data_IF_889619109076
#
_entry.id   IF_889619109076
#
_cell.length_a   1.000
_cell.length_b   1.000
_cell.length_c   1.000
_cell.angle_alpha   90.00
_cell.angle_beta   90.00
_cell.angle_gamma   90.00
#
_symmetry.space_group_name_H-M   'P 1'
#
loop_
_entity.id
_entity.type
_entity.pdbx_description
1 polymer ?
#
# COMPACT_ATOMS: atom_id res chain seq x y z
N UNK A 1 -15.44 -0.65 -22.47
CA UNK A 1 -15.04 -1.24 -20.92
C UNK A 1 -15.32 -0.34 -20.06
N UNK A 2 -15.66 -0.35 -19.01
CA UNK A 2 -15.31 0.52 -17.96
C UNK A 2 -14.50 0.38 -17.19
N UNK A 3 -13.76 1.64 -16.17
CA UNK A 3 -13.20 1.67 -15.49
C UNK A 3 -13.19 1.04 -14.53
N UNK A 4 -12.57 0.12 -13.72
CA UNK A 4 -13.19 -0.91 -12.70
C UNK A 4 -12.33 0.09 -11.27
N UNK A 5 -13.04 0.54 -10.31
CA UNK A 5 -12.67 1.60 -9.20
C UNK A 5 -12.52 0.97 -7.86
N UNK A 6 -11.95 0.50 -7.43
CA UNK A 6 -11.59 0.31 -6.13
C UNK A 6 -11.20 1.63 -4.95
N UNK A 7 -11.97 1.08 -3.85
CA UNK A 7 -11.76 2.32 -2.52
C UNK A 7 -11.52 1.55 -1.35
N UNK A 8 -10.09 1.73 -0.54
CA UNK A 8 -10.09 1.42 0.89
C UNK A 8 -9.90 1.68 1.71
N UNK A 9 -10.21 1.64 3.20
CA UNK A 9 -9.42 2.36 3.90
C UNK A 9 -7.66 2.37 3.84
N UNK A 10 -7.06 3.34 4.59
CA UNK A 10 -5.46 3.08 4.80
C UNK A 10 -5.70 3.00 6.56
N UNK A 11 -4.77 2.28 7.00
CA UNK A 11 -4.39 2.02 9.21
C UNK A 11 -3.45 2.23 8.87
N UNK A 12 -2.42 2.43 9.83
CA UNK A 12 -1.36 2.03 10.58
C UNK A 12 -1.30 1.24 11.36
N UNK A 13 0.09 0.47 10.97
CA UNK A 13 0.22 -0.87 11.77
C UNK A 13 1.39 -1.20 12.18
N UNK A 14 1.17 -0.61 13.56
CA UNK A 14 2.81 -0.80 14.72
C UNK A 14 3.41 -2.44 14.65
N UNK A 15 4.70 -2.13 14.94
CA UNK A 15 5.77 -3.11 14.37
C UNK A 15 5.24 -4.46 14.58
N UNK A 16 4.52 -4.57 15.96
CA UNK A 16 4.05 -6.23 16.48
C UNK A 16 2.38 -6.05 15.80
N UNK A 17 1.99 -5.40 15.41
CA UNK A 17 0.53 -5.25 15.00
C UNK A 17 0.39 -6.19 13.68
N UNK A 18 -0.57 -6.93 13.47
CA UNK A 18 -0.74 -7.58 12.14
C UNK A 18 -2.08 -6.92 11.63
N UNK A 19 -2.69 -7.74 9.71
CA UNK A 19 -3.39 -6.73 9.59
C UNK A 19 -4.49 -7.07 10.18
N UNK A 20 -5.56 -6.96 10.22
CA UNK A 20 -6.71 -6.73 10.90
C UNK A 20 -8.14 -7.15 9.79
N UNK A 21 -8.23 -8.79 10.07
CA UNK A 21 -9.01 -9.19 8.93
C UNK A 21 -10.67 -9.40 9.29
N UNK A 22 -10.77 -8.90 10.38
CA UNK A 22 -12.36 -8.86 11.24
C UNK A 22 -12.01 -8.87 12.71
N UNK A 23 -13.39 -8.65 12.92
CA UNK A 23 -13.78 -8.18 14.61
C UNK A 23 -13.21 -9.80 15.28
N UNK A 24 -12.93 -10.64 14.73
CA UNK A 24 -12.28 -11.90 15.28
C UNK A 24 -10.57 -12.04 15.49
N UNK A 25 -10.19 -10.70 15.21
CA UNK A 25 -8.65 -10.39 15.32
C UNK A 25 -8.29 -9.57 16.15
N UNK A 26 -9.43 -9.01 17.04
CA UNK A 26 -9.28 -7.85 18.21
C UNK A 26 -9.72 -6.54 17.82
N UNK A 27 -9.31 -5.24 18.18
CA UNK A 27 -9.90 -4.02 17.77
C UNK A 27 -8.95 -4.00 15.87
N UNK A 28 -10.11 -3.60 15.50
CA UNK A 28 -9.58 -2.52 14.22
C UNK A 28 -8.71 -1.34 14.81
N UNK A 29 -7.46 -1.67 13.37
CA UNK A 29 -6.59 -0.01 13.80
C UNK A 29 -6.88 1.21 13.19
N UNK A 30 -6.35 1.92 14.18
CA UNK A 30 -6.79 3.06 13.51
C UNK A 30 -6.72 3.64 12.20
N UNK A 31 -7.82 4.49 11.65
CA UNK A 31 -7.70 4.65 9.85
C UNK A 31 -6.88 6.14 9.71
N UNK A 32 -6.03 5.95 8.50
CA UNK A 32 -5.38 7.23 8.67
C UNK A 32 -6.14 7.66 7.22
N UNK A 33 -6.71 6.85 6.91
CA UNK A 33 -7.40 7.77 5.40
C UNK A 33 -7.90 6.88 4.22
N UNK A 34 -8.00 7.33 2.99
CA UNK A 34 -8.44 6.21 1.93
C UNK A 34 -7.53 6.22 1.20
N UNK A 35 -7.25 4.98 0.35
CA UNK A 35 -7.16 4.75 -0.90
C UNK A 35 -7.89 4.44 -2.42
N UNK A 36 -7.89 5.11 -3.42
CA UNK A 36 -8.72 4.92 -4.43
C UNK A 36 -7.63 3.86 -5.41
N UNK A 37 -8.17 2.68 -6.32
CA UNK A 37 -7.16 2.11 -6.96
C UNK A 37 -8.13 2.25 -8.49
N UNK A 38 -7.59 2.88 -9.20
CA UNK A 38 -8.24 2.73 -10.75
C UNK A 38 -7.58 1.80 -11.86
N UNK A 39 -8.08 0.89 -12.71
CA UNK A 39 -7.68 0.05 -13.43
C UNK A 39 -8.32 0.61 -15.04
N UNK A 40 -7.69 1.16 -15.58
CA UNK A 40 -7.79 1.39 -16.87
C UNK A 40 -8.03 0.38 -17.85
N UNK A 41 -8.48 1.12 -19.35
CA UNK A 41 -8.46 -0.19 -20.85
C UNK A 41 -6.75 -0.02 -21.23
N UNK A 42 -6.68 -1.75 -21.16
CA UNK A 42 -5.19 -1.63 -21.42
C UNK A 42 -4.15 -2.31 -20.56
N UNK A 43 -4.81 -1.88 -18.99
CA UNK A 43 -4.13 -2.59 -17.92
C UNK A 43 -3.70 -1.67 -16.96
N UNK A 44 -3.43 -0.32 -17.39
CA UNK A 44 -2.88 0.35 -16.78
C UNK A 44 -3.53 0.79 -15.62
N UNK A 45 -2.78 0.39 -14.29
CA UNK A 45 -3.27 0.64 -12.28
C UNK A 45 -2.89 2.32 -12.10
N UNK A 46 -3.76 2.77 -11.52
CA UNK A 46 -3.12 4.14 -10.55
C UNK A 46 -3.85 4.28 -9.35
N UNK A 47 -3.12 4.51 -8.53
CA UNK A 47 -3.67 4.89 -6.86
C UNK A 47 -3.59 6.47 -6.93
N UNK A 48 -4.67 6.73 -6.12
CA UNK A 48 -4.43 8.23 -5.46
C UNK A 48 -4.86 7.62 -3.78
N UNK A 49 -3.99 8.55 -3.37
CA UNK A 49 -4.55 8.59 -1.25
C UNK A 49 -4.94 9.92 -0.92
N UNK A 50 -5.51 9.87 -0.01
CA UNK A 50 -6.23 10.54 1.01
C UNK A 50 -6.28 10.69 2.13
N UNK A 51 -5.18 11.41 2.90
CA UNK A 51 -4.96 11.61 4.68
C UNK A 51 -5.73 12.02 5.30
N UNK A 52 -6.86 11.53 6.13
CA UNK A 52 -7.56 12.04 7.12
C UNK A 52 -6.84 13.35 7.56
N UNK A 53 -7.88 14.33 7.72
CA UNK A 53 -7.09 15.74 8.80
C UNK A 53 -6.23 16.20 8.31
N UNK A 54 -5.14 15.78 7.26
CA UNK A 54 -3.83 16.29 6.18
C UNK A 54 -4.24 16.93 4.55
N UNK A 55 -5.41 15.92 4.30
CA UNK A 55 -5.56 16.23 2.79
C UNK A 55 -7.21 16.54 2.60
N UNK A 56 -7.24 17.70 2.19
CA UNK A 56 -8.58 18.60 1.61
C UNK A 56 -9.07 17.29 0.26
N UNK A 57 -8.20 17.61 -0.02
CA UNK A 57 -8.65 16.72 -2.02
C UNK A 57 -7.53 15.77 -2.14
N UNK A 58 -8.03 14.84 -2.98
CA UNK A 58 -7.00 13.06 -3.20
C UNK A 58 -5.42 13.76 -4.23
N UNK A 59 -4.40 13.36 -3.34
CA UNK A 59 -3.41 13.19 -3.79
C UNK A 59 -3.41 13.05 -4.93
N UNK A 60 -2.16 13.50 -6.25
CA UNK A 60 -1.95 13.05 -7.72
C UNK A 60 -1.85 11.34 -7.72
N UNK A 61 -2.77 10.80 -8.98
CA UNK A 61 -2.56 10.10 -8.94
C UNK A 61 -1.10 9.25 -9.29
N UNK A 62 -0.54 7.74 -9.10
CA UNK A 62 0.60 7.47 -9.21
C UNK A 62 0.20 6.23 -10.26
N UNK A 63 0.87 6.24 -11.33
CA UNK A 63 0.72 5.02 -12.33
C UNK A 63 1.53 3.79 -11.35
N UNK A 64 1.07 2.29 -11.92
CA UNK A 64 1.70 1.34 -11.47
C UNK A 64 3.03 1.41 -12.73
N UNK A 65 4.33 0.88 -12.12
CA UNK A 65 5.36 0.54 -13.20
C UNK A 65 5.89 -0.95 -12.63
N UNK A 66 6.43 -1.62 -13.93
CA UNK A 66 7.39 -2.34 -13.87
C UNK A 66 8.35 -1.89 -12.83
N UNK A 67 8.74 -2.64 -12.10
CA UNK A 67 10.53 -2.48 -11.77
C UNK A 67 11.20 -2.78 -12.06
N UNK A 68 12.60 -2.45 -12.22
CA UNK A 68 13.34 -3.10 -13.05
C UNK A 68 14.09 -3.94 -12.33
N UNK A 69 15.13 -4.83 -13.07
CA UNK A 69 15.39 -6.03 -12.40
C UNK A 69 16.45 -5.62 -11.09
N UNK A 70 17.46 -4.44 -11.19
CA UNK A 70 17.98 -3.72 -10.22
C UNK A 70 17.30 -3.54 -9.15
N UNK A 71 15.77 -2.75 -9.16
CA UNK A 71 15.37 -2.49 -7.73
C UNK A 71 14.56 -3.73 -7.25
N UNK A 72 14.41 -4.72 -8.31
CA UNK A 72 13.42 -6.22 -7.63
C UNK A 72 14.72 -7.00 -6.94
N UNK A 73 15.79 -6.77 -7.71
CA UNK A 73 17.13 -7.43 -6.81
C UNK A 73 17.81 -6.61 -5.60
N UNK A 74 17.31 -5.01 -5.39
CA UNK A 74 17.80 -4.36 -4.28
C UNK A 74 16.67 -4.87 -3.38
N UNK A 75 15.10 -5.01 -3.62
CA UNK A 75 14.17 -5.13 -3.07
C UNK A 75 14.52 -6.72 -2.06
N UNK A 76 14.76 -7.90 -2.77
CA UNK A 76 14.90 -9.30 -2.50
C UNK A 76 16.11 -8.86 -1.35
N UNK A 77 17.59 -8.18 -2.04
CA UNK A 77 18.43 -8.33 -0.59
C UNK A 77 18.19 -7.72 0.61
N UNK A 78 17.27 -6.56 0.08
CA UNK A 78 16.56 -5.61 1.71
C UNK A 78 15.48 -6.91 2.16
N UNK A 79 14.80 -7.57 1.69
CA UNK A 79 14.07 -8.31 2.39
C UNK A 79 14.63 -9.47 3.27
N UNK A 80 15.83 -10.09 2.14
CA UNK A 80 16.58 -11.35 3.33
C UNK A 80 17.72 -10.83 3.95
N UNK A 81 18.29 -9.46 4.25
CA UNK A 81 19.01 -8.87 4.76
C UNK A 81 18.11 -8.78 6.11
N UNK A 82 16.48 -8.43 5.76
CA UNK A 82 15.62 -7.88 6.91
C UNK A 82 15.56 -9.21 7.38
N UNK A 83 15.36 -9.99 7.24
CA UNK A 83 14.73 -11.73 7.69
C UNK A 83 15.94 -12.43 8.70
N UNK A 84 17.12 -12.04 8.72
CA UNK A 84 18.74 -11.90 9.26
C UNK A 84 18.72 -11.34 10.20
N UNK A 85 17.90 -10.17 10.30
CA UNK A 85 18.39 -9.18 11.52
C UNK A 85 17.44 -8.99 11.98
N UNK A 86 16.17 -9.42 12.22
CA UNK A 86 14.72 -9.30 12.33
C UNK A 86 14.46 -7.62 12.17
N UNK A 87 14.59 -6.89 10.80
CA UNK A 87 14.55 -5.60 10.82
C UNK A 87 13.46 -5.90 9.58
N UNK A 88 12.47 -5.08 9.50
CA UNK A 88 11.28 -4.63 8.73
C UNK A 88 11.60 -3.70 7.73
N UNK A 89 11.57 -4.35 6.31
CA UNK A 89 11.94 -3.41 5.36
C UNK A 89 10.70 -2.95 4.64
N UNK A 90 10.37 -1.90 4.42
CA UNK A 90 9.89 -1.31 3.30
C UNK A 90 9.97 -0.70 2.09
N UNK A 91 9.12 -0.57 1.03
CA UNK A 91 9.24 -0.69 0.16
C UNK A 91 10.85 -0.07 -0.63
N UNK A 92 11.57 -0.74 -1.10
CA UNK A 92 12.96 -0.79 -2.44
C UNK A 92 12.11 -0.76 -3.76
#
# INVERSE_FOLDING_TARGET
SGLACWEATLRFLDQDEQPWYGPSFGEEHEALGEIRVQLFPGGRLETSIKIDEEDEEWQPAVAFRRRTEEEEKASANAVQAAATSGAFVFGA
#
